data_IF_836283378502
#
_entry.id   IF_836283378502
#
_cell.length_a   1.000
_cell.length_b   1.000
_cell.length_c   1.000
_cell.angle_alpha   90.00
_cell.angle_beta   90.00
_cell.angle_gamma   90.00
#
_symmetry.space_group_name_H-M   'P 1'
#
loop_
_entity.id
_entity.type
_entity.pdbx_description
1 polymer ?
#
# COMPACT_ATOMS: atom_id res chain seq x y z
N UNK A 1 10.57 4.87 -14.03
CA UNK A 1 8.92 3.97 -13.79
C UNK A 1 8.64 3.39 -12.59
N UNK A 2 7.69 4.18 -11.77
CA UNK A 2 7.35 4.09 -11.01
C UNK A 2 5.96 3.07 -10.56
N UNK A 3 5.72 1.79 -10.88
CA UNK A 3 4.46 1.47 -11.00
C UNK A 3 4.03 0.71 -9.27
N UNK A 4 2.74 1.11 -9.62
CA UNK A 4 2.13 1.11 -8.01
C UNK A 4 0.87 0.14 -8.54
N UNK A 5 0.74 -0.98 -8.14
CA UNK A 5 -0.90 -2.39 -8.18
C UNK A 5 -1.10 -2.20 -6.80
N UNK A 6 -2.28 -2.34 -6.82
CA UNK A 6 -3.01 -2.63 -5.38
C UNK A 6 -3.66 -4.33 -5.62
N UNK A 7 -3.73 -5.12 -4.94
CA UNK A 7 -4.06 -6.50 -4.67
C UNK A 7 -4.63 -6.76 -3.85
N UNK A 8 -6.17 -7.57 -3.83
CA UNK A 8 -7.17 -8.21 -2.63
C UNK A 8 -6.58 -9.63 -2.52
N UNK A 9 -6.52 -10.10 -1.22
CA UNK A 9 -5.89 -11.21 -1.13
C UNK A 9 -7.64 -12.04 -1.05
N UNK A 10 -7.26 -13.21 -1.67
CA UNK A 10 -8.22 -14.52 -2.42
C UNK A 10 -7.93 -15.64 -1.67
N UNK A 11 -7.30 -15.82 -1.19
CA UNK A 11 -6.85 -17.09 0.03
C UNK A 11 -6.69 -16.81 1.18
N UNK A 12 -6.74 -17.12 2.14
CA UNK A 12 -5.93 -16.52 3.59
C UNK A 12 -4.28 -16.81 3.83
N UNK A 13 -3.75 -15.82 3.90
CA UNK A 13 -2.37 -15.71 3.75
C UNK A 13 -1.65 -16.76 4.89
N UNK A 14 -2.83 -17.48 6.33
CA UNK A 14 -2.10 -18.32 6.95
C UNK A 14 -2.09 -19.94 6.10
N UNK A 15 -2.97 -20.04 4.76
CA UNK A 15 -2.59 -21.21 4.55
C UNK A 15 -1.46 -21.10 3.13
N UNK A 16 -1.13 -20.11 3.20
CA UNK A 16 0.35 -19.79 2.74
C UNK A 16 1.08 -20.39 3.45
N UNK A 17 1.51 -20.24 4.76
CA UNK A 17 2.20 -20.77 5.48
C UNK A 17 2.61 -22.69 5.63
N UNK A 18 1.42 -23.30 5.45
CA UNK A 18 1.61 -24.45 5.52
C UNK A 18 1.44 -25.37 4.19
N UNK A 19 1.09 -24.35 2.81
CA UNK A 19 1.32 -24.97 1.55
C UNK A 19 2.75 -24.44 0.95
N UNK A 20 3.63 -22.93 1.58
CA UNK A 20 4.89 -22.41 0.97
C UNK A 20 4.57 -22.63 -1.06
N UNK A 21 3.35 -22.36 -1.44
CA UNK A 21 2.93 -22.26 -2.77
C UNK A 21 2.95 -20.66 -2.99
N UNK A 22 3.21 -20.35 -4.56
CA UNK A 22 3.61 -19.34 -5.01
C UNK A 22 2.87 -18.13 -3.89
N UNK A 23 3.15 -16.98 -4.01
CA UNK A 23 2.81 -16.02 -2.55
C UNK A 23 2.01 -15.36 -3.27
N UNK A 24 1.91 -15.11 -4.99
CA UNK A 24 1.23 -14.10 -5.70
C UNK A 24 -0.61 -15.25 -6.42
N UNK A 25 -0.31 -16.28 -6.24
CA UNK A 25 -1.15 -17.06 -5.99
C UNK A 25 -2.04 -17.01 -4.95
N UNK A 26 -2.45 -15.95 -3.64
CA UNK A 26 -3.04 -15.64 -3.21
C UNK A 26 -3.52 -13.90 -3.12
N UNK A 27 -3.53 -13.71 -3.87
CA UNK A 27 -4.08 -12.37 -4.58
C UNK A 27 -4.71 -12.23 -5.76
N UNK A 28 -5.35 -10.97 -6.08
CA UNK A 28 -5.66 -11.16 -7.32
C UNK A 28 -5.68 -9.09 -7.11
N UNK A 29 -5.20 -8.79 -8.59
CA UNK A 29 -5.65 -7.24 -9.17
C UNK A 29 -6.42 -7.03 -8.64
N UNK A 30 -6.78 -5.33 -8.90
CA UNK A 30 -8.14 -5.00 -8.87
C UNK A 30 -8.45 -4.81 -10.16
N UNK A 31 -7.66 -5.31 -11.37
CA UNK A 31 -7.67 -5.04 -12.71
C UNK A 31 -8.34 -6.69 -13.33
N UNK A 32 -8.55 -7.14 -12.29
CA UNK A 32 -8.95 -8.31 -12.51
C UNK A 32 -10.36 -8.63 -12.69
N UNK A 33 -10.98 -9.22 -13.43
CA UNK A 33 -12.96 -9.07 -13.49
C UNK A 33 -13.76 -9.60 -12.20
N UNK A 34 -12.61 -10.76 -11.50
CA UNK A 34 -13.37 -11.46 -10.38
C UNK A 34 -13.40 -10.39 -9.20
N UNK A 35 -11.75 -9.16 -9.29
CA UNK A 35 -11.39 -8.56 -7.67
C UNK A 35 -12.74 -8.31 -7.23
N UNK A 36 -13.72 -7.98 -7.59
CA UNK A 36 -14.62 -7.15 -7.24
C UNK A 36 -16.12 -8.31 -6.36
N UNK A 37 -15.96 -9.70 -7.15
CA UNK A 37 -16.10 -10.62 -6.39
C UNK A 37 -15.74 -11.14 -5.00
N UNK A 38 -14.17 -11.19 -5.06
CA UNK A 38 -13.42 -11.33 -4.10
C UNK A 38 -13.38 -10.33 -3.30
N UNK A 39 -13.58 -9.26 -3.03
CA UNK A 39 -13.43 -8.33 -2.40
C UNK A 39 -15.00 -8.07 -1.55
N UNK A 40 -15.77 -8.56 -1.97
CA UNK A 40 -17.19 -8.44 -1.25
C UNK A 40 -17.05 -9.77 -0.18
N UNK A 41 -16.92 -10.81 -0.87
CA UNK A 41 -16.75 -12.14 0.20
C UNK A 41 -15.97 -11.79 0.77
N UNK A 42 -14.69 -11.16 1.03
CA UNK A 42 -14.00 -10.72 2.09
C UNK A 42 -14.31 -9.25 3.21
N UNK A 43 -15.35 -8.50 2.29
CA UNK A 43 -16.02 -7.47 3.26
C UNK A 43 -17.22 -8.56 4.03
N UNK A 44 -17.89 -9.30 3.25
CA UNK A 44 -19.04 -9.98 4.07
C UNK A 44 -18.18 -10.76 4.89
N UNK A 45 -17.60 -11.75 4.92
CA UNK A 45 -16.85 -12.22 5.96
C UNK A 45 -16.16 -11.88 7.33
N UNK A 46 -15.74 -10.46 7.10
CA UNK A 46 -15.23 -9.48 8.27
C UNK A 46 -16.14 -8.42 8.63
N UNK A 47 -17.62 -8.64 8.08
CA UNK A 47 -18.82 -7.64 8.43
C UNK A 47 -18.59 -6.28 8.38
N UNK A 48 -17.68 -6.37 6.71
CA UNK A 48 -17.28 -4.69 6.40
C UNK A 48 -16.26 -3.87 7.18
N UNK A 49 -15.78 -4.55 7.71
CA UNK A 49 -14.33 -3.84 8.81
C UNK A 49 -13.41 -3.84 8.67
N UNK A 50 -12.58 -5.00 7.33
CA UNK A 50 -11.45 -5.29 7.00
C UNK A 50 -11.40 -5.61 5.84
N UNK A 51 -10.54 -5.40 4.72
CA UNK A 51 -10.17 -5.46 3.24
C UNK A 51 -8.78 -6.35 2.89
N UNK A 52 -8.44 -7.56 3.31
CA UNK A 52 -7.21 -7.70 3.29
C UNK A 52 -6.85 -8.16 2.13
N UNK A 53 -5.35 -6.92 1.56
CA UNK A 53 -4.69 -6.58 0.42
C UNK A 53 -3.28 -6.29 0.34
N UNK A 54 -2.77 -5.76 -1.01
CA UNK A 54 -1.52 -4.92 -0.63
C UNK A 54 -1.19 -3.95 -1.70
N UNK A 55 -0.72 -3.43 -1.40
CA UNK A 55 -0.17 -2.19 -2.56
C UNK A 55 1.62 -2.42 -2.73
N UNK A 56 1.43 -2.99 -4.16
CA UNK A 56 2.55 -3.64 -4.35
C UNK A 56 3.42 -2.34 -4.99
N UNK A 57 4.08 -1.69 -4.39
CA UNK A 57 5.52 -0.72 -5.27
C UNK A 57 6.39 -0.95 -5.30
N UNK A 58 6.89 -0.74 -6.71
CA UNK A 58 7.83 -0.86 -7.79
C UNK A 58 8.70 -0.45 -8.25
N UNK A 59 9.73 0.40 -8.80
CA UNK A 59 10.65 0.45 -9.98
C UNK A 59 10.96 -0.75 -10.65
N UNK A 60 11.88 -0.14 -11.92
CA UNK A 60 12.40 -0.88 -13.02
C UNK A 60 13.35 -2.05 -12.21
N UNK A 61 13.87 -1.60 -11.32
CA UNK A 61 15.29 -1.84 -10.31
C UNK A 61 14.67 -2.37 -9.07
N UNK A 62 13.70 -1.88 -8.22
CA UNK A 62 13.77 -2.37 -6.85
C UNK A 62 12.32 -2.33 -6.71
N UNK A 63 11.80 -3.70 -6.01
CA UNK A 63 10.58 -3.81 -5.53
C UNK A 63 10.39 -2.65 -3.86
N UNK A 64 9.84 -1.66 -3.90
CA UNK A 64 9.56 -1.35 -2.34
C UNK A 64 8.56 -2.00 -2.05
N UNK A 65 7.39 -1.99 -2.03
CA UNK A 65 6.68 -3.19 -1.14
C UNK A 65 6.08 -4.35 -1.81
N UNK A 66 6.05 -5.52 -1.51
CA UNK A 66 5.39 -6.52 -1.76
C UNK A 66 4.45 -7.12 -1.42
N UNK A 67 3.95 -8.90 -1.72
CA UNK A 67 3.17 -9.29 -1.16
C UNK A 67 3.00 -9.53 0.57
N UNK A 68 4.32 -9.57 0.99
CA UNK A 68 4.69 -9.93 2.49
C UNK A 68 4.09 -8.63 2.75
N UNK A 69 4.30 -7.54 2.67
CA UNK A 69 3.63 -6.03 3.07
C UNK A 69 2.23 -6.27 3.11
N UNK A 70 1.48 -7.36 3.13
CA UNK A 70 0.14 -7.47 3.33
C UNK A 70 -0.54 -7.43 4.51
N UNK A 71 -1.69 -6.22 4.44
CA UNK A 71 -2.31 -5.33 5.93
C UNK A 71 -3.97 -5.62 5.08
N UNK A 72 -4.58 -4.21 5.83
CA UNK A 72 -5.84 -3.82 5.89
C UNK A 72 -5.62 -2.44 4.72
N UNK A 73 -5.77 -3.29 3.41
CA UNK A 73 -5.99 -2.43 2.12
C UNK A 73 -6.70 -0.96 2.03
N UNK A 74 -7.43 -0.60 2.97
CA UNK A 74 -7.79 0.78 3.45
C UNK A 74 -6.78 1.55 4.15
N UNK A 75 -6.82 1.08 4.85
CA UNK A 75 -5.80 1.58 6.18
C UNK A 75 -4.21 1.83 5.44
N UNK A 76 -3.66 0.56 4.76
CA UNK A 76 -2.49 1.22 3.86
C UNK A 76 -2.77 2.36 2.71
N UNK A 77 -4.15 2.44 1.87
CA UNK A 77 -3.84 3.41 1.06
C UNK A 77 -4.18 4.42 2.17
N UNK A 78 -4.64 5.03 3.08
CA UNK A 78 -4.92 6.28 3.86
C UNK A 78 -3.44 6.70 4.27
N UNK A 79 -2.76 5.60 4.81
CA UNK A 79 -0.88 5.45 5.54
C UNK A 79 -0.35 6.48 3.91
N UNK A 80 -0.48 5.80 2.70
CA UNK A 80 0.00 6.51 1.63
C UNK A 80 -0.13 8.08 1.06
N UNK A 81 -1.84 8.24 1.01
CA UNK A 81 -2.05 9.42 0.77
C UNK A 81 -1.58 10.38 2.27
N UNK A 82 -1.93 10.09 3.53
CA UNK A 82 -1.11 10.79 4.76
C UNK A 82 0.10 11.08 4.43
N UNK A 83 0.88 10.11 4.19
CA UNK A 83 2.54 10.55 3.81
C UNK A 83 2.61 11.46 2.98
N UNK A 84 1.76 11.13 1.91
CA UNK A 84 2.44 11.78 0.51
C UNK A 84 1.59 13.57 0.78
N UNK A 85 0.45 13.61 1.88
CA UNK A 85 0.01 14.59 1.71
C UNK A 85 1.26 15.82 2.66
N UNK A 86 1.50 14.65 3.59
CA UNK A 86 2.72 15.58 4.70
C UNK A 86 4.08 16.00 3.70
N UNK A 87 3.70 14.84 3.17
CA UNK A 87 5.59 15.60 2.23
C UNK A 87 5.02 16.67 1.46
N UNK A 88 3.67 16.45 0.86
CA UNK A 88 3.66 18.37 -0.32
C UNK A 88 3.48 19.53 0.92
N UNK A 89 3.29 19.03 2.02
CA UNK A 89 3.65 20.15 3.03
C UNK A 89 4.81 20.71 3.36
N UNK A 90 5.70 19.74 4.12
CA UNK A 90 6.81 20.36 5.22
C UNK A 90 8.08 19.66 3.74
N UNK A 91 8.09 18.78 2.34
CA UNK A 91 9.07 18.05 1.80
C UNK A 91 9.21 16.57 2.42
N UNK A 92 8.82 16.08 3.49
CA UNK A 92 8.73 15.28 4.59
C UNK A 92 7.87 14.25 4.77
N UNK A 93 7.52 13.21 4.73
CA UNK A 93 6.45 12.60 5.31
C UNK A 93 6.74 10.91 5.69
N UNK A 94 6.05 10.95 6.65
CA UNK A 94 6.44 9.33 7.38
C UNK A 94 4.80 8.89 8.00
N UNK A 95 4.67 7.51 7.56
CA UNK A 95 3.30 6.59 8.13
C UNK A 95 3.95 5.68 8.58
N UNK A 96 3.41 4.72 9.81
CA UNK A 96 3.44 3.76 10.32
C UNK A 96 2.15 2.65 10.15
N UNK A 97 2.11 1.93 9.62
CA UNK A 97 0.98 0.62 9.31
C UNK A 97 1.39 0.02 10.87
N UNK A 98 -0.31 -0.15 10.88
CA UNK A 98 -0.69 -0.68 12.56
C UNK A 98 -0.35 -2.12 12.59
N UNK A 99 -0.26 -3.06 11.89
CA UNK A 99 -0.80 -4.28 11.87
C UNK A 99 1.48 -4.91 11.72
N UNK A 100 1.62 -4.61 11.33
CA UNK A 100 2.61 -5.10 10.40
C UNK A 100 4.04 -4.59 11.43
N UNK A 101 3.94 -3.31 11.71
CA UNK A 101 5.27 -2.20 12.48
C UNK A 101 6.13 -1.96 11.09
N UNK A 102 5.17 -2.10 10.04
CA UNK A 102 6.01 -1.04 8.43
C UNK A 102 6.48 0.50 8.59
N UNK A 103 7.07 0.37 8.64
CA UNK A 103 7.51 2.46 8.61
C UNK A 103 7.50 2.69 6.96
N UNK A 104 6.97 3.33 6.78
CA UNK A 104 7.49 3.99 5.69
C UNK A 104 7.07 5.82 5.44
N UNK A 105 8.16 6.12 4.90
CA UNK A 105 8.59 6.89 4.55
C UNK A 105 9.13 8.08 3.34
N UNK A 106 9.01 9.22 3.28
CA UNK A 106 9.07 9.84 1.97
C UNK A 106 10.02 11.17 2.45
N UNK A 107 10.89 11.67 1.45
CA UNK A 107 11.84 12.75 1.73
C UNK A 107 12.10 13.31 0.85
N UNK A 108 12.50 14.55 0.37
CA UNK A 108 12.72 15.51 -1.08
C UNK A 108 14.03 15.47 -0.71
N UNK A 109 14.99 15.30 -1.69
CA UNK A 109 16.13 15.84 -2.41
C UNK A 109 15.76 16.64 -3.12
N UNK A 110 16.20 17.96 -3.15
CA UNK A 110 16.61 19.10 -4.12
C UNK A 110 17.97 18.67 -4.93
N UNK A 111 17.54 18.78 -6.29
CA UNK A 111 18.64 18.36 -7.28
C UNK A 111 18.43 19.20 -8.59
N UNK A 112 19.17 18.96 -9.48
CA UNK A 112 18.92 19.82 -10.61
C UNK A 112 18.78 18.68 -11.97
N UNK A 113 18.10 18.94 -12.90
CA UNK A 113 17.22 20.03 -13.60
C UNK A 113 16.33 19.47 -12.32
N UNK A 114 15.55 18.59 -12.00
CA UNK A 114 14.21 18.09 -11.32
C UNK A 114 14.83 17.29 -9.44
N UNK A 115 14.07 18.10 -8.74
CA UNK A 115 13.58 17.13 -7.63
C UNK A 115 13.49 15.86 -7.42
N UNK A 116 14.02 15.15 -6.52
CA UNK A 116 13.67 13.43 -6.27
C UNK A 116 13.43 13.09 -4.98
N UNK A 117 12.55 12.12 -4.50
CA UNK A 117 12.13 11.61 -3.41
C UNK A 117 13.24 10.43 -2.95
N UNK A 118 13.34 10.67 -1.99
CA UNK A 118 13.95 9.10 -1.24
C UNK A 118 12.53 8.69 -0.99
N UNK A 119 12.32 7.17 -1.19
CA UNK A 119 11.33 6.46 -0.52
C UNK A 119 11.57 5.15 -0.02
N UNK A 120 11.25 5.41 1.58
CA UNK A 120 12.14 4.02 2.29
C UNK A 120 10.83 3.40 2.94
N UNK A 121 10.88 2.31 3.24
CA UNK A 121 10.27 0.94 3.41
C UNK A 121 10.81 0.34 4.71
N UNK A 122 10.48 0.37 6.16
CA UNK A 122 11.39 -0.57 6.97
C UNK A 122 10.24 -1.40 8.01
N UNK A 123 10.95 -2.55 7.25
CA UNK A 123 9.88 -3.87 8.08
C UNK A 123 10.70 -4.32 9.44
N UNK A 124 9.70 -4.27 10.34
CA UNK A 124 10.33 -4.25 11.39
C UNK A 124 10.17 -5.76 11.35
N UNK A 125 10.74 -6.48 12.59
CA UNK A 125 10.48 -8.10 12.72
C UNK A 125 9.22 -8.27 13.08
N UNK A 126 8.22 -9.77 12.32
CA UNK A 126 7.07 -9.80 13.25
C UNK A 126 7.07 -10.28 14.34
N UNK A 127 7.46 -9.81 15.70
CA UNK A 127 7.48 -10.62 16.80
C UNK A 127 6.48 -11.41 17.31
N UNK A 128 6.06 -12.45 16.53
CA UNK A 128 4.81 -13.59 17.25
C UNK A 128 5.36 -14.81 18.04
N UNK A 129 4.54 -14.83 18.95
CA UNK A 129 5.01 -16.05 19.90
C UNK A 129 6.46 -16.48 20.42
N UNK A 130 7.32 -15.03 20.26
CA UNK A 130 8.93 -15.06 20.68
C UNK A 130 9.40 -16.08 19.82
N UNK A 131 9.07 -16.18 18.42
CA UNK A 131 9.75 -16.80 17.43
C UNK A 131 9.54 -15.73 15.66
N UNK A 132 10.82 -15.56 15.49
CA UNK A 132 10.74 -14.49 14.19
C UNK A 132 10.33 -14.88 13.39
N UNK A 133 9.11 -14.51 12.97
CA UNK A 133 8.61 -15.52 12.04
C UNK A 133 8.74 -15.14 10.60
N UNK A 134 9.00 -14.22 10.41
CA UNK A 134 9.11 -13.17 8.42
C UNK A 134 10.27 -13.80 8.10
N UNK A 135 11.20 -12.62 8.86
CA UNK A 135 12.89 -11.99 8.56
C UNK A 135 13.47 -11.37 9.08
N UNK A 136 14.54 -11.44 9.00
CA UNK A 136 15.74 -10.14 9.83
C UNK A 136 14.91 -8.61 9.20
N UNK A 137 15.05 -7.84 10.54
CA UNK A 137 15.20 -6.49 9.69
C UNK A 137 15.64 -5.95 8.57
N UNK A 138 14.84 -5.33 7.66
CA UNK A 138 14.58 -5.23 6.32
C UNK A 138 14.37 -3.93 5.91
N UNK A 139 15.51 -3.21 5.38
CA UNK A 139 14.89 -1.64 4.91
C UNK A 139 15.05 -1.43 3.19
N UNK A 140 14.59 -1.41 2.55
CA UNK A 140 14.36 -0.77 1.41
C UNK A 140 14.09 0.67 1.34
N UNK A 141 14.79 0.91 -0.12
CA UNK A 141 15.59 2.43 -0.18
C UNK A 141 15.01 2.50 -1.95
N UNK A 142 14.35 4.10 -2.24
CA UNK A 142 14.67 3.96 -3.61
C UNK A 142 14.35 5.61 -3.76
N UNK A 143 14.99 6.16 -4.57
CA UNK A 143 14.80 7.40 -5.36
C UNK A 143 14.50 7.79 -6.31
N UNK A 144 13.57 8.39 -6.83
CA UNK A 144 12.08 8.46 -7.64
C UNK A 144 12.32 10.35 -8.41
N UNK A 145 11.43 10.41 -9.18
CA UNK A 145 11.70 11.51 -9.70
C UNK A 145 10.41 12.23 -8.91
N UNK A 146 10.06 13.31 -8.02
CA UNK A 146 9.24 13.96 -7.57
C UNK A 146 7.60 13.59 -8.30
N UNK A 147 7.49 14.37 -9.43
CA UNK A 147 6.79 13.89 -10.21
C UNK A 147 6.29 12.91 -10.99
N UNK A 148 6.81 12.18 -10.83
CA UNK A 148 6.44 10.86 -11.44
C UNK A 148 5.76 9.92 -9.94
N UNK A 149 6.49 10.59 -8.90
CA UNK A 149 6.08 9.50 -7.66
C UNK A 149 4.95 10.20 -7.51
N UNK A 150 4.57 11.53 -7.62
CA UNK A 150 3.37 12.47 -6.97
C UNK A 150 1.95 11.59 -8.25
N UNK A 151 2.29 11.70 -9.37
CA UNK A 151 1.29 11.68 -10.76
C UNK A 151 0.85 10.05 -10.39
N UNK A 152 1.68 9.18 -10.42
CA UNK A 152 1.41 7.70 -10.44
C UNK A 152 0.96 7.22 -8.68
N UNK A 153 0.73 8.30 -8.06
CA UNK A 153 0.40 7.63 -6.67
C UNK A 153 -1.00 8.47 -6.85
N UNK A 154 -1.17 9.49 -6.91
CA UNK A 154 -2.08 9.75 -7.38
C UNK A 154 -3.53 9.36 -8.19
N UNK A 155 -2.51 8.62 -9.41
CA UNK A 155 -3.38 7.23 -10.04
C UNK A 155 -3.90 6.25 -9.48
N UNK A 156 -2.86 5.40 -9.29
CA UNK A 156 -3.54 4.37 -8.54
C UNK A 156 -3.91 4.54 -7.18
N UNK A 157 -4.30 6.08 -6.37
CA UNK A 157 -5.19 5.94 -5.48
C UNK A 157 -6.44 5.90 -5.90
N UNK A 158 -6.81 7.25 -7.25
CA UNK A 158 -7.95 7.24 -7.49
C UNK A 158 -8.50 5.68 -8.17
N UNK A 159 -7.56 4.87 -9.09
CA UNK A 159 -8.23 3.17 -9.54
C UNK A 159 -8.70 3.04 -8.14
N UNK A 160 -7.70 2.74 -6.83
CA UNK A 160 -8.32 2.41 -5.72
C UNK A 160 -9.64 2.72 -5.22
N UNK A 161 -9.98 3.85 -5.11
CA UNK A 161 -10.99 5.20 -4.37
C UNK A 161 -12.15 3.94 -5.48
N UNK A 162 -11.97 4.53 -7.08
CA UNK A 162 -13.08 3.92 -7.98
C UNK A 162 -13.65 2.35 -8.20
N UNK A 163 -12.68 1.34 -7.67
CA UNK A 163 -12.53 0.24 -7.23
C UNK A 163 -13.50 0.01 -5.84
N UNK A 164 -13.16 1.25 -4.76
CA UNK A 164 -14.04 0.66 -3.83
C UNK A 164 -15.07 1.53 -3.61
N UNK A 165 -15.55 2.13 -4.43
CA UNK A 165 -16.70 2.65 -4.73
C UNK A 165 -17.88 1.55 -4.84
N UNK A 166 -17.51 0.56 -5.66
CA UNK A 166 -18.39 -0.54 -6.45
C UNK A 166 -18.70 -1.83 -5.05
N UNK A 167 -17.92 -1.64 -4.14
CA UNK A 167 -17.94 -2.56 -3.01
C UNK A 167 -18.92 -2.23 -1.94
N UNK A 168 -19.57 -3.33 -1.16
CA UNK A 168 -20.15 -3.04 0.36
C UNK A 168 -19.66 -1.74 0.85
N UNK A 169 -20.78 -1.19 1.45
CA UNK A 169 -20.62 0.39 1.80
C UNK A 169 -19.76 0.34 3.11
N UNK A 170 -18.55 0.62 3.48
CA UNK A 170 -17.85 1.43 4.92
C UNK A 170 -17.53 2.57 4.68
N UNK A 171 -16.95 3.10 6.14
CA UNK A 171 -16.51 4.22 6.48
C UNK A 171 -15.24 4.80 5.85
N UNK A 172 -14.28 4.09 5.46
CA UNK A 172 -13.24 4.44 4.99
C UNK A 172 -12.92 4.88 3.54
N UNK A 173 -14.30 4.91 3.27
CA UNK A 173 -14.08 5.72 1.60
C UNK A 173 -14.11 7.44 1.48
N UNK A 174 -14.95 7.74 2.80
CA UNK A 174 -15.07 9.23 3.13
C UNK A 174 -13.34 9.82 3.19
N UNK A 175 -12.69 9.47 4.46
CA UNK A 175 -11.61 9.54 4.40
C UNK A 175 -10.48 9.46 3.36
N UNK A 176 -10.41 8.36 2.28
CA UNK A 176 -9.67 8.29 1.09
C UNK A 176 -9.70 9.25 0.58
N UNK A 177 -11.56 9.96 -0.10
CA UNK A 177 -11.89 10.97 -0.83
C UNK A 177 -10.94 12.26 -0.22
N UNK A 178 -11.48 12.54 0.86
CA UNK A 178 -10.74 13.62 1.57
C UNK A 178 -9.39 14.16 1.50
N UNK A 179 -8.27 13.07 1.75
CA UNK A 179 -7.10 13.03 1.77
C UNK A 179 -6.40 13.29 0.72
N UNK A 180 -6.65 12.57 -0.21
CA UNK A 180 -6.97 13.27 -1.86
C UNK A 180 -7.07 14.17 -2.14
N UNK A 181 -8.31 14.63 -1.88
CA UNK A 181 -8.61 15.89 -2.60
C UNK A 181 -7.86 17.40 -1.93
N UNK A 182 -7.38 16.92 -0.60
CA UNK A 182 -6.49 17.92 -0.17
C UNK A 182 -5.04 17.58 -0.42
N UNK A 183 -4.94 16.52 -1.13
CA UNK A 183 -3.67 16.18 -1.69
C UNK A 183 -3.21 17.47 -3.09
N UNK A 184 -4.54 17.32 -3.86
CA UNK A 184 -4.76 17.88 -4.80
C UNK A 184 -4.95 19.56 -5.44
N UNK A 185 -5.25 19.81 -3.83
CA UNK A 185 -5.52 21.43 -3.56
C UNK A 185 -3.58 22.04 -3.50
N UNK A 186 -2.35 21.02 -3.29
CA UNK A 186 -1.39 22.14 -3.05
C UNK A 186 -0.78 21.89 -4.01
#
# INVERSE_FOLDING_TARGET
MLNITTYIEKKTIDSFYFSQDNIEDYFISLKDSLSIQVANRQLNKHKGHKLDGVVNIKTSDTTITNFMDWDDIDLMWIGVLEMTLEYKKTGFGEHIMAMNSHEWSVKRIITKPENKILFRVKRNPLIFEGTNLYEAYKETKNIVVEEEFLSEILKAANEFISFREKLFKIDSLGRLKAVMSEIQSY
#
